data_IF_413250020011
#
_entry.id   IF_413250020011
#
_cell.length_a   1.000
_cell.length_b   1.000
_cell.length_c   1.000
_cell.angle_alpha   90.00
_cell.angle_beta   90.00
_cell.angle_gamma   90.00
#
_symmetry.space_group_name_H-M   'P 1'
#
loop_
_entity.id
_entity.type
_entity.pdbx_description
1 polymer ?
#
# COMPACT_ATOMS: atom_id res chain seq x y z
N UNK A 1 11.06 -4.58 30.27
CA UNK A 1 9.81 -4.49 30.22
C UNK A 1 8.75 -4.68 31.39
N UNK A 2 7.49 -4.66 31.68
CA UNK A 2 6.99 -5.17 32.25
C UNK A 2 5.51 -5.59 31.57
N UNK A 3 5.07 -7.20 32.31
CA UNK A 3 3.86 -7.51 31.56
C UNK A 3 3.12 -6.85 32.80
N UNK A 4 1.96 -6.65 31.24
CA UNK A 4 0.85 -5.51 31.27
C UNK A 4 -0.17 -6.65 32.14
N UNK A 5 -0.35 -7.63 32.02
CA UNK A 5 -1.22 -8.53 32.98
C UNK A 5 -0.66 -9.03 35.20
N UNK A 6 0.43 -9.24 34.82
CA UNK A 6 0.83 -9.54 36.42
C UNK A 6 1.59 -8.67 36.86
N UNK A 7 2.10 -7.74 36.05
CA UNK A 7 3.55 -6.45 36.60
C UNK A 7 4.57 -7.43 36.65
N UNK A 8 4.77 -8.15 36.26
CA UNK A 8 6.29 -9.24 36.46
C UNK A 8 7.36 -8.55 35.28
N UNK A 9 8.15 -8.37 35.85
CA UNK A 9 9.28 -7.65 34.88
C UNK A 9 9.99 -8.47 34.01
N UNK A 10 9.78 -8.10 32.86
CA UNK A 10 10.50 -8.99 31.85
C UNK A 10 11.84 -8.72 30.91
N UNK A 11 12.67 -9.60 30.49
CA UNK A 11 13.42 -9.25 30.03
C UNK A 11 13.00 -8.82 28.29
N UNK A 12 14.03 -7.82 27.47
CA UNK A 12 13.78 -7.44 26.07
C UNK A 12 13.30 -8.45 25.24
N UNK A 13 14.04 -9.48 25.31
CA UNK A 13 14.17 -10.51 24.41
C UNK A 13 12.91 -11.87 25.09
N UNK A 14 12.33 -11.32 25.61
CA UNK A 14 11.15 -12.28 26.28
C UNK A 14 9.92 -12.50 25.14
N UNK A 15 9.45 -13.25 24.80
CA UNK A 15 8.31 -13.31 24.02
C UNK A 15 7.28 -13.77 24.84
N UNK A 16 7.29 -14.56 26.08
CA UNK A 16 6.02 -14.94 26.86
C UNK A 16 6.68 -14.24 28.40
N UNK A 17 5.96 -14.14 29.10
CA UNK A 17 5.87 -13.69 30.40
C UNK A 17 6.08 -15.02 31.55
N UNK A 18 7.18 -15.71 32.18
CA UNK A 18 7.49 -16.21 32.56
C UNK A 18 6.56 -16.95 33.49
N UNK A 19 5.85 -16.36 34.70
CA UNK A 19 5.05 -15.69 35.53
C UNK A 19 3.39 -16.26 35.04
N UNK A 20 2.89 -15.60 34.28
CA UNK A 20 1.33 -15.86 34.01
C UNK A 20 1.52 -15.99 32.35
N UNK A 21 2.93 -16.65 31.69
CA UNK A 21 2.79 -16.70 30.11
C UNK A 21 1.96 -16.06 29.09
N UNK A 22 1.68 -15.09 29.49
CA UNK A 22 0.79 -14.35 28.30
C UNK A 22 2.21 -13.74 27.55
N UNK A 23 1.77 -13.82 26.35
CA UNK A 23 2.73 -12.92 25.28
C UNK A 23 3.03 -11.69 25.57
N UNK A 24 4.21 -11.02 25.69
CA UNK A 24 5.40 -10.00 25.60
C UNK A 24 5.32 -8.44 24.70
N UNK A 25 4.51 -7.70 24.53
CA UNK A 25 4.89 -7.08 22.96
C UNK A 25 6.11 -6.42 22.45
N UNK A 26 6.53 -6.85 21.76
CA UNK A 26 8.14 -6.55 21.50
C UNK A 26 8.10 -5.46 20.23
N UNK A 27 8.95 -4.36 20.86
CA UNK A 27 8.87 -2.88 20.21
C UNK A 27 9.32 -3.54 18.81
N UNK A 28 8.95 -3.16 18.16
CA UNK A 28 9.05 -3.40 16.60
C UNK A 28 8.54 -4.35 15.28
N UNK A 29 7.85 -5.20 16.27
CA UNK A 29 6.65 -6.31 15.75
C UNK A 29 5.39 -5.78 15.65
N UNK A 30 5.48 -4.77 14.94
CA UNK A 30 4.10 -4.03 14.26
C UNK A 30 3.90 -5.01 13.22
N UNK A 31 3.33 -5.87 13.06
CA UNK A 31 2.90 -7.03 11.78
C UNK A 31 3.20 -6.31 10.52
N UNK A 32 3.96 -6.78 10.26
CA UNK A 32 5.07 -6.37 8.78
C UNK A 32 4.32 -7.36 7.72
N UNK A 33 3.47 -8.10 8.09
CA UNK A 33 3.20 -9.40 6.91
C UNK A 33 1.71 -8.90 6.50
N UNK A 34 1.06 -8.14 6.53
CA UNK A 34 -0.52 -8.38 5.86
C UNK A 34 -0.95 -6.97 5.78
N UNK A 35 -0.23 -5.44 5.29
CA UNK A 35 -0.65 -4.67 3.93
C UNK A 35 -1.27 -5.18 3.27
N UNK A 36 -2.69 -5.85 3.08
CA UNK A 36 -3.07 -6.75 2.23
C UNK A 36 -4.72 -6.04 2.10
N UNK A 37 -5.31 -5.72 1.52
CA UNK A 37 -6.59 -4.92 1.70
C UNK A 37 -7.76 -5.35 0.28
N UNK A 38 -8.80 -6.15 1.15
CA UNK A 38 -9.70 -6.35 -0.29
C UNK A 38 -9.73 -5.12 -0.67
N UNK A 39 -11.41 -5.23 -1.75
CA UNK A 39 -11.59 -3.82 -2.62
C UNK A 39 -12.24 -2.66 -1.44
N UNK A 40 -13.04 -3.33 -0.13
CA UNK A 40 -13.62 -2.87 0.66
C UNK A 40 -12.59 -1.25 1.56
N UNK A 41 -12.01 -2.51 1.91
CA UNK A 41 -10.97 -2.05 2.65
C UNK A 41 -9.93 -1.32 2.71
N UNK A 42 -9.35 -1.41 1.20
CA UNK A 42 -8.95 -0.71 0.30
C UNK A 42 -9.69 1.20 -0.34
N UNK A 43 -10.90 0.75 0.12
CA UNK A 43 -11.36 2.44 -0.75
C UNK A 43 -11.42 2.56 0.81
N UNK A 44 -11.08 2.45 2.12
CA UNK A 44 -11.64 3.75 3.45
C UNK A 44 -10.05 3.79 3.50
N UNK A 45 -8.99 2.35 3.65
CA UNK A 45 -8.23 2.83 4.28
C UNK A 45 -7.09 3.06 3.60
N UNK A 46 -6.90 2.66 2.35
CA UNK A 46 -5.78 3.13 1.44
C UNK A 46 -6.02 4.45 0.31
N UNK A 47 -7.21 4.62 0.12
CA UNK A 47 -8.22 5.40 -1.04
C UNK A 47 -8.46 6.97 -0.51
N UNK A 48 -8.63 6.19 1.09
CA UNK A 48 -9.64 7.55 1.98
C UNK A 48 -10.58 8.24 1.32
N UNK A 49 -11.52 7.74 0.80
CA UNK A 49 -12.79 7.70 -0.08
C UNK A 49 -12.53 8.96 -1.37
N UNK A 50 -10.76 9.06 -2.13
CA UNK A 50 -10.68 9.97 -3.01
C UNK A 50 -10.95 9.47 -4.63
N UNK A 51 -11.42 7.91 -4.11
CA UNK A 51 -12.06 7.53 -5.23
C UNK A 51 -13.54 6.68 -5.39
N UNK A 52 -14.60 6.54 -5.77
CA UNK A 52 -15.71 5.42 -5.51
C UNK A 52 -15.51 4.27 -6.11
N UNK A 53 -16.04 3.38 -5.19
CA UNK A 53 -16.39 2.04 -5.45
C UNK A 53 -16.34 1.34 -6.70
N UNK A 54 -17.49 2.04 -7.65
CA UNK A 54 -17.41 1.42 -8.78
C UNK A 54 -16.38 1.74 -9.80
N UNK A 55 -15.93 3.08 -9.76
CA UNK A 55 -14.53 3.38 -10.17
C UNK A 55 -13.03 2.54 -10.00
N UNK A 56 -12.80 2.02 -8.87
CA UNK A 56 -12.10 0.93 -8.36
C UNK A 56 -12.35 -0.55 -8.68
N UNK A 57 -13.38 -0.74 -8.61
CA UNK A 57 -14.18 -2.32 -9.30
C UNK A 57 -13.54 -1.80 -10.80
N UNK A 58 -14.41 -1.69 -11.64
CA UNK A 58 -13.78 -1.22 -13.05
C UNK A 58 -12.24 -0.87 -13.49
N UNK A 59 -11.61 -0.13 -12.62
CA UNK A 59 -10.44 -0.15 -13.28
C UNK A 59 -9.13 -1.32 -12.44
N UNK A 60 -9.97 -2.00 -11.46
CA UNK A 60 -9.27 -3.05 -11.81
C UNK A 60 -9.75 -4.70 -12.61
N UNK A 61 -10.97 -4.31 -13.02
CA UNK A 61 -11.29 -4.93 -14.27
C UNK A 61 -11.20 -5.12 -15.34
N UNK A 62 -10.48 -3.94 -15.93
CA UNK A 62 -9.95 -3.23 -16.64
C UNK A 62 -8.23 -3.15 -16.63
N UNK A 63 -7.74 -4.00 -16.01
CA UNK A 63 -6.22 -4.65 -15.19
C UNK A 63 -5.46 -3.19 -15.15
N UNK A 64 -5.88 -2.18 -14.82
CA UNK A 64 -4.92 -1.27 -14.89
C UNK A 64 -4.83 -0.79 -12.87
N UNK A 65 -5.44 -1.33 -12.35
CA UNK A 65 -4.77 -1.82 -11.19
C UNK A 65 -4.09 -2.88 -10.69
N UNK A 66 -3.12 -2.75 -9.94
CA UNK A 66 -2.21 -4.10 -9.81
C UNK A 66 -2.95 -4.67 -8.94
N UNK A 67 -3.63 -6.42 -8.86
CA UNK A 67 -4.17 -7.26 -8.29
C UNK A 67 -3.86 -8.92 -8.15
N UNK A 68 -4.40 -9.16 -7.64
CA UNK A 68 -4.61 -10.89 -7.30
C UNK A 68 -5.68 -11.32 -6.80
N UNK A 69 -6.09 -12.58 -7.19
CA UNK A 69 -7.22 -13.15 -7.04
C UNK A 69 -7.14 -14.45 -6.25
N UNK A 70 -8.02 -14.61 -5.17
CA UNK A 70 -8.65 -15.81 -4.27
C UNK A 70 -9.41 -16.47 -4.23
N UNK A 71 -9.64 -17.35 -5.30
CA UNK A 71 -11.17 -17.36 -5.71
C UNK A 71 -11.87 -16.10 -5.73
N UNK A 72 -12.67 -15.91 -5.48
CA UNK A 72 -13.88 -14.88 -6.04
C UNK A 72 -13.35 -13.63 -5.37
N UNK A 73 -12.33 -13.53 -3.92
CA UNK A 73 -11.77 -12.50 -3.52
C UNK A 73 -10.57 -11.64 -4.20
N UNK A 74 -10.71 -10.40 -4.18
CA UNK A 74 -9.31 -9.63 -4.63
C UNK A 74 -9.03 -9.09 -3.44
N UNK A 75 -7.65 -9.09 -3.82
CA UNK A 75 -6.72 -8.51 -3.03
C UNK A 75 -5.71 -7.62 -3.81
N UNK A 76 -5.55 -6.46 -2.90
CA UNK A 76 -4.38 -5.31 -3.34
C UNK A 76 -3.50 -5.11 -2.21
N UNK A 77 -2.40 -5.41 -2.65
CA UNK A 77 -0.92 -5.26 -1.80
C UNK A 77 -0.55 -3.79 -1.56
N UNK A 78 -0.91 -3.23 -0.20
CA UNK A 78 -0.58 -1.93 -0.33
C UNK A 78 0.96 -1.15 -1.40
N UNK A 79 2.44 -2.45 -1.37
CA UNK A 79 3.58 -1.96 -1.85
C UNK A 79 3.01 -2.28 -3.34
N UNK A 80 2.18 -2.80 -3.46
CA UNK A 80 1.88 -2.77 -5.28
C UNK A 80 0.73 -1.54 -5.62
N UNK A 81 0.22 -1.16 -4.64
CA UNK A 81 -0.57 -0.05 -5.20
C UNK A 81 0.32 1.02 -5.01
N UNK A 82 1.17 1.44 -3.77
CA UNK A 82 2.08 2.35 -4.21
C UNK A 82 3.08 2.92 -4.99
N UNK A 83 3.36 1.60 -5.78
CA UNK A 83 4.62 1.09 -6.61
C UNK A 83 3.62 2.15 -8.36
N UNK A 84 2.34 1.29 -8.10
CA UNK A 84 1.69 1.73 -9.52
C UNK A 84 1.44 3.08 -9.36
N UNK A 85 1.14 4.05 -8.41
CA UNK A 85 0.55 5.08 -7.85
C UNK A 85 1.80 6.41 -8.63
N UNK A 86 3.11 5.72 -8.05
CA UNK A 86 4.15 6.55 -8.49
C UNK A 86 4.55 5.98 -10.25
N UNK A 87 4.10 5.24 -10.50
CA UNK A 87 3.97 5.69 -12.22
C UNK A 87 3.20 5.94 -12.74
N UNK A 88 2.05 6.45 -12.37
CA UNK A 88 0.58 6.83 -13.14
C UNK A 88 1.21 8.15 -12.79
N UNK A 89 1.82 8.88 -11.88
CA UNK A 89 2.09 10.47 -11.75
C UNK A 89 3.53 10.60 -12.61
N UNK A 90 4.21 10.03 -13.04
CA UNK A 90 5.24 9.98 -13.50
C UNK A 90 4.68 10.13 -15.07
N UNK A 91 3.66 9.23 -15.63
CA UNK A 91 3.14 9.29 -16.92
C UNK A 91 2.17 10.49 -16.75
N UNK A 92 1.52 10.80 -15.64
CA UNK A 92 0.89 12.27 -16.03
C UNK A 92 1.65 13.69 -16.32
N UNK A 93 2.56 13.26 -15.51
CA UNK A 93 3.71 14.81 -15.53
C UNK A 93 4.44 14.61 -16.89
N UNK A 94 4.27 13.44 -17.47
CA UNK A 94 5.21 13.17 -18.84
C UNK A 94 4.13 13.67 -19.90
N UNK A 95 3.06 13.10 -20.01
CA UNK A 95 1.64 13.76 -20.97
C UNK A 95 1.71 14.97 -20.90
N UNK A 96 2.37 15.74 -19.64
CA UNK A 96 2.01 17.28 -20.11
C UNK A 96 3.06 17.85 -20.40
N UNK A 97 3.95 17.31 -21.20
CA UNK A 97 4.60 17.80 -22.45
C UNK A 97 4.12 18.34 -23.84
N UNK A 98 3.88 19.64 -23.54
CA UNK A 98 3.43 20.23 -24.67
C UNK A 98 3.55 20.09 -25.75
N UNK A 99 2.79 20.07 -26.87
CA UNK A 99 3.15 19.53 -29.00
C UNK A 99 4.09 21.18 -28.75
N UNK A 100 4.36 22.25 -28.57
CA UNK A 100 5.11 23.30 -28.69
C UNK A 100 6.88 23.11 -28.46
N UNK A 101 6.86 21.98 -28.47
CA UNK A 101 8.69 21.69 -28.58
C UNK A 101 9.25 20.84 -29.53
N UNK A 102 7.79 20.19 -30.04
CA UNK A 102 8.47 19.29 -31.36
C UNK A 102 8.92 19.54 -32.82
N UNK A 103 8.41 21.19 -32.76
CA UNK A 103 8.80 22.37 -33.82
C UNK A 103 9.98 22.85 -34.31
N UNK A 104 10.68 23.09 -32.79
CA UNK A 104 11.87 23.79 -32.72
C UNK A 104 13.44 23.02 -33.63
N UNK A 105 13.28 22.07 -33.40
CA UNK A 105 14.17 20.66 -34.06
C UNK A 105 14.43 20.86 -35.36
N UNK A 106 13.11 21.47 -36.48
CA UNK A 106 13.51 21.23 -37.56
C UNK A 106 13.70 22.70 -38.48
N UNK A 107 14.45 23.40 -37.59
CA UNK A 107 14.68 24.87 -38.47
C UNK A 107 15.81 24.96 -38.10
N UNK A 108 16.86 24.01 -37.50
CA UNK A 108 18.57 24.68 -37.12
C UNK A 108 19.38 23.72 -38.04
N UNK A 109 18.90 23.42 -39.38
CA UNK A 109 19.65 22.69 -40.31
C UNK A 109 19.02 23.52 -41.48
N UNK A 110 19.58 24.45 -42.36
CA UNK A 110 19.61 25.03 -43.17
C UNK A 110 20.70 26.40 -42.90
#
# INVERSE_FOLDING_TARGET
MYCQECGTKAPDTANFCQECGRKIPKPGAEDRSRRVHTVATALQEYFQGAIGETKLREAIRRGKIPHFRIGARIILREESLDAWIAEQEQFSVAKRKHPYQLIKKSLEVI
#
